data_IF_661299254795
#
_entry.id   IF_661299254795
#
_cell.length_a   1.000
_cell.length_b   1.000
_cell.length_c   1.000
_cell.angle_alpha   90.00
_cell.angle_beta   90.00
_cell.angle_gamma   90.00
#
_symmetry.space_group_name_H-M   'P 1'
#
loop_
_entity.id
_entity.type
_entity.pdbx_description
1 polymer ?
#
# COMPACT_ATOMS: atom_id res chain seq x y z
N UNK A 1 5.61 7.95 4.84
CA UNK A 1 4.86 8.79 4.43
C UNK A 1 4.79 9.63 5.13
N UNK A 2 3.96 9.44 6.28
CA UNK A 2 3.61 10.76 7.54
C UNK A 2 4.87 11.03 8.68
N UNK A 3 5.52 10.25 9.00
CA UNK A 3 7.05 10.61 9.28
C UNK A 3 7.76 11.11 8.30
N UNK A 4 8.35 11.20 7.34
CA UNK A 4 9.35 11.48 6.39
C UNK A 4 8.99 12.94 6.11
N UNK A 5 7.30 13.28 6.31
CA UNK A 5 6.95 14.52 5.62
C UNK A 5 6.70 15.50 6.66
N UNK A 6 5.68 14.97 7.32
CA UNK A 6 5.17 15.60 8.91
C UNK A 6 6.16 15.78 9.90
N UNK A 7 7.42 14.41 10.21
CA UNK A 7 7.96 14.27 11.62
C UNK A 7 7.56 14.13 12.41
N UNK A 8 6.34 13.15 12.47
CA UNK A 8 5.13 12.31 13.28
C UNK A 8 5.45 11.21 13.34
N UNK A 9 6.15 10.49 15.15
CA UNK A 9 6.24 9.03 14.91
C UNK A 9 4.49 7.97 14.14
N UNK A 10 5.04 7.06 13.75
CA UNK A 10 3.84 6.58 12.86
C UNK A 10 4.45 5.09 13.65
N UNK A 11 3.29 4.06 13.97
CA UNK A 11 2.86 2.59 14.32
C UNK A 11 1.45 2.42 13.58
N UNK A 12 1.58 1.18 12.71
CA UNK A 12 0.95 1.02 11.76
C UNK A 12 0.47 -0.57 12.44
N UNK A 13 -0.75 -1.17 12.91
CA UNK A 13 -0.71 -2.31 13.20
C UNK A 13 -2.24 -3.25 12.82
N UNK A 14 -2.40 -4.65 13.02
CA UNK A 14 -3.42 -5.09 12.63
C UNK A 14 -4.19 -4.75 13.69
N UNK A 15 -5.71 -4.51 13.76
CA UNK A 15 -6.64 -3.80 14.35
C UNK A 15 -6.91 -5.29 15.66
N UNK A 16 -7.07 -6.30 15.35
CA UNK A 16 -7.12 -7.79 16.10
C UNK A 16 -5.82 -7.31 16.84
N UNK A 17 -4.65 -7.89 16.64
CA UNK A 17 -3.56 -7.92 17.49
C UNK A 17 -3.54 -6.48 18.46
N UNK A 18 -3.76 -4.92 17.81
CA UNK A 18 -3.39 -4.05 18.67
C UNK A 18 -4.92 -4.04 19.92
N UNK A 19 -5.82 -4.70 20.07
CA UNK A 19 -6.87 -4.62 20.57
C UNK A 19 -6.20 -5.63 22.07
N UNK A 20 -5.28 -7.02 21.96
CA UNK A 20 -5.02 -7.61 22.88
C UNK A 20 -3.69 -7.67 23.28
N UNK A 21 -3.31 -6.42 23.08
CA UNK A 21 -1.83 -6.12 23.51
C UNK A 21 -1.24 -5.14 24.55
N UNK A 22 -2.44 -4.59 25.15
CA UNK A 22 -2.18 -3.57 26.10
C UNK A 22 -1.74 -2.26 25.13
N UNK A 23 -1.95 -1.79 24.52
CA UNK A 23 -0.56 -0.76 23.86
C UNK A 23 -0.77 0.46 24.93
N UNK A 24 0.38 1.04 24.44
CA UNK A 24 0.70 3.07 24.94
C UNK A 24 0.47 3.88 24.21
N UNK A 25 -0.65 4.11 25.11
CA UNK A 25 -1.70 5.20 24.51
C UNK A 25 -2.07 6.48 25.43
N UNK A 26 -1.71 7.91 24.96
CA UNK A 26 -2.26 8.60 26.10
C UNK A 26 -2.66 9.61 25.02
N UNK A 27 -2.82 11.18 26.08
CA UNK A 27 -3.86 12.04 25.14
C UNK A 27 -3.27 12.76 24.28
N UNK A 28 -2.06 12.56 23.67
CA UNK A 28 -1.45 12.80 22.74
C UNK A 28 -0.99 11.80 21.75
N UNK A 29 -1.88 11.08 21.68
CA UNK A 29 -1.54 10.04 20.39
C UNK A 29 -2.79 10.48 19.72
N UNK A 30 -2.89 10.54 18.65
CA UNK A 30 -4.09 10.00 17.37
C UNK A 30 -4.32 8.95 16.98
N UNK A 31 -5.01 8.19 16.80
CA UNK A 31 -5.63 6.97 16.54
C UNK A 31 -6.19 7.03 15.31
N UNK A 32 -5.98 6.07 13.86
CA UNK A 32 -6.44 6.40 12.69
C UNK A 32 -7.05 5.14 11.92
N UNK A 33 -8.20 4.96 12.66
CA UNK A 33 -9.19 3.57 12.10
C UNK A 33 -9.38 3.70 10.31
N UNK A 34 -8.86 2.76 9.94
CA UNK A 34 -9.30 2.62 8.35
C UNK A 34 -10.15 1.66 8.14
N UNK A 35 -10.93 1.79 7.63
CA UNK A 35 -12.06 0.56 7.03
C UNK A 35 -13.14 1.07 5.61
N UNK A 36 -13.32 0.43 5.18
CA UNK A 36 -14.28 0.73 4.16
C UNK A 36 -15.96 0.62 4.25
N UNK A 37 -15.91 -0.61 4.99
CA UNK A 37 -17.48 -0.70 5.35
C UNK A 37 -18.14 0.34 6.85
N UNK A 38 -16.70 0.52 7.15
CA UNK A 38 -17.09 1.26 9.13
C UNK A 38 -17.60 -0.06 9.72
N UNK A 39 -17.48 -0.98 9.72
CA UNK A 39 -18.30 -2.21 10.31
C UNK A 39 -17.64 -3.33 11.10
N UNK A 40 -16.05 -2.86 10.34
CA UNK A 40 -15.27 -4.27 10.31
C UNK A 40 -14.68 -4.29 12.06
N UNK A 41 -15.40 -5.21 12.76
CA UNK A 41 -15.50 -5.55 14.29
C UNK A 41 -14.10 -5.33 15.06
N UNK A 42 -12.81 -5.64 14.26
CA UNK A 42 -11.91 -6.17 15.40
C UNK A 42 -11.46 -4.49 14.94
N UNK A 43 -11.90 -3.40 14.11
CA UNK A 43 -11.10 -2.22 13.68
C UNK A 43 -11.89 -1.48 14.68
N UNK A 44 -13.43 -1.83 14.94
CA UNK A 44 -14.31 -0.93 15.95
C UNK A 44 -13.56 -1.28 16.95
N UNK A 45 -13.41 -2.54 17.56
CA UNK A 45 -12.99 -2.86 18.60
C UNK A 45 -11.65 -2.56 19.52
N UNK A 46 -10.63 -2.19 18.22
CA UNK A 46 -9.55 -1.43 18.52
C UNK A 46 -10.16 0.13 18.15
N UNK A 47 -11.02 0.70 17.94
CA UNK A 47 -11.46 1.80 17.96
C UNK A 47 -12.00 2.27 19.98
N UNK A 48 -12.79 1.39 20.01
CA UNK A 48 -13.29 1.83 21.77
C UNK A 48 -12.01 1.58 22.47
N UNK A 49 -10.96 0.82 22.44
CA UNK A 49 -10.25 0.42 23.31
C UNK A 49 -9.82 1.66 23.28
N UNK A 50 -8.85 2.16 22.51
CA UNK A 50 -8.00 3.60 21.74
C UNK A 50 -9.04 4.44 22.34
N UNK A 51 -10.18 4.54 22.39
CA UNK A 51 -10.78 5.62 23.43
C UNK A 51 -10.78 5.60 24.96
N UNK A 52 -11.01 4.24 25.29
CA UNK A 52 -10.79 4.01 26.64
C UNK A 52 -9.64 4.54 27.23
N UNK A 53 -8.51 4.74 26.48
CA UNK A 53 -6.87 5.09 27.07
C UNK A 53 -7.23 6.20 26.56
N UNK A 54 -8.11 7.16 25.94
CA UNK A 54 -7.98 8.64 26.01
C UNK A 54 -7.11 8.68 24.97
N UNK A 55 -6.83 8.36 23.51
CA UNK A 55 -6.58 9.05 23.15
C UNK A 55 -7.63 9.56 21.79
N UNK A 56 -7.39 10.66 21.11
CA UNK A 56 -8.62 10.83 20.47
C UNK A 56 -8.47 10.30 18.59
N UNK A 57 -9.66 10.07 18.33
CA UNK A 57 -10.17 9.19 17.10
C UNK A 57 -10.53 9.73 15.88
N UNK A 58 -9.34 9.88 15.18
CA UNK A 58 -9.92 10.39 13.68
C UNK A 58 -10.17 8.87 12.20
N UNK A 59 -11.43 8.44 12.41
CA UNK A 59 -11.53 7.58 11.45
C UNK A 59 -11.51 8.18 9.91
N UNK A 60 -11.18 7.20 8.74
CA UNK A 60 -10.81 7.27 7.55
C UNK A 60 -11.82 6.04 7.19
N UNK A 61 -13.07 6.15 6.66
CA UNK A 61 -14.06 5.64 6.47
C UNK A 61 -15.02 6.11 4.84
N UNK A 62 -15.48 5.17 4.12
CA UNK A 62 -16.42 5.28 3.56
C UNK A 62 -17.64 5.23 3.26
N UNK A 63 -18.45 4.52 4.62
CA UNK A 63 -19.87 4.89 4.66
C UNK A 63 -19.95 5.99 5.79
N UNK A 64 -20.72 6.67 5.84
CA UNK A 64 -21.73 8.02 6.26
C UNK A 64 -22.25 7.05 7.24
N UNK A 65 -22.31 7.49 8.44
CA UNK A 65 -23.26 6.99 9.60
C UNK A 65 -22.82 5.60 9.89
N UNK A 66 -21.84 4.81 9.48
CA UNK A 66 -21.85 3.72 9.88
C UNK A 66 -21.31 3.67 11.71
N UNK A 67 -21.21 2.13 12.27
CA UNK A 67 -20.23 2.42 13.44
C UNK A 67 -18.67 2.92 13.89
N UNK A 68 -18.16 2.80 13.19
CA UNK A 68 -16.99 3.32 13.29
C UNK A 68 -16.77 4.65 13.29
N UNK A 69 -17.91 5.59 12.01
CA UNK A 69 -17.94 6.87 11.80
C UNK A 69 -18.61 7.21 13.10
N UNK A 70 -19.84 6.25 13.57
CA UNK A 70 -20.99 7.59 15.10
C UNK A 70 -19.59 7.41 16.09
N UNK A 71 -19.25 6.30 15.93
CA UNK A 71 -18.38 5.87 17.16
C UNK A 71 -17.07 6.86 17.49
N UNK A 72 -16.29 7.65 16.30
CA UNK A 72 -15.17 8.57 16.19
C UNK A 72 -15.34 9.64 16.93
N UNK A 73 -14.57 10.28 17.00
CA UNK A 73 -14.53 12.16 17.11
C UNK A 73 -14.58 12.74 16.00
N UNK A 74 -14.00 12.26 14.79
CA UNK A 74 -13.95 12.77 13.73
C UNK A 74 -14.25 11.48 12.28
N UNK A 75 -14.27 11.93 11.56
CA UNK A 75 -14.24 11.33 10.27
C UNK A 75 -13.89 11.67 8.86
N UNK A 76 -13.00 11.16 8.34
CA UNK A 76 -12.89 11.83 7.10
C UNK A 76 -12.81 10.72 5.87
N UNK A 77 -14.36 11.25 4.94
CA UNK A 77 -14.57 10.06 4.10
C UNK A 77 -13.82 9.80 2.82
N UNK A 78 -13.87 8.58 2.02
CA UNK A 78 -12.84 8.30 1.15
C UNK A 78 -13.79 8.82 -0.45
N UNK A 79 -15.06 8.60 -0.24
CA UNK A 79 -16.08 9.10 -1.32
C UNK A 79 -15.65 8.03 -2.36
N UNK A 80 -15.26 6.86 -2.23
CA UNK A 80 -15.22 5.84 -3.35
C UNK A 80 -16.17 5.19 -3.64
N UNK A 81 -17.57 5.77 -2.95
CA UNK A 81 -18.87 4.94 -3.28
C UNK A 81 -18.54 3.58 -2.68
N UNK A 82 -20.37 3.08 -3.26
CA UNK A 82 -20.40 1.42 -2.94
C UNK A 82 -19.63 0.43 -3.42
N UNK A 83 -18.70 -0.41 -3.19
CA UNK A 83 -18.00 -1.54 -3.91
C UNK A 83 -18.52 -2.78 -3.73
N UNK A 84 -18.74 -3.23 -4.48
CA UNK A 84 -19.39 -4.64 -4.86
C UNK A 84 -18.26 -5.87 -4.96
N UNK A 85 -16.96 -6.00 -4.95
CA UNK A 85 -16.22 -6.51 -5.56
C UNK A 85 -15.88 -7.14 -4.44
N UNK A 86 -15.25 -8.77 -4.41
CA UNK A 86 -14.72 -8.83 -2.96
C UNK A 86 -13.33 -8.53 -2.55
N UNK A 87 -12.10 -8.17 -3.56
CA UNK A 87 -11.34 -7.37 -3.46
C UNK A 87 -11.40 -5.99 -3.64
N UNK A 88 -11.05 -5.43 -2.42
CA UNK A 88 -11.01 -4.11 -3.05
C UNK A 88 -10.17 -3.39 -3.39
N UNK A 89 -10.36 -2.19 -4.19
CA UNK A 89 -9.85 -1.43 -5.55
C UNK A 89 -9.60 -0.45 -5.59
N UNK A 90 -11.00 0.68 -4.92
CA UNK A 90 -11.11 1.91 -5.17
C UNK A 90 -10.96 2.73 -4.28
N UNK A 91 -11.63 1.80 -2.96
CA UNK A 91 -11.47 1.92 -1.35
C UNK A 91 -10.25 2.21 -0.95
N UNK A 92 -9.11 1.23 -1.80
CA UNK A 92 -7.42 1.07 -0.80
C UNK A 92 -6.87 2.36 -1.75
N UNK A 93 -7.03 2.51 -3.23
CA UNK A 93 -6.56 4.07 -3.54
C UNK A 93 -7.22 5.39 -3.16
N UNK A 94 -8.06 5.51 -2.74
CA UNK A 94 -9.33 6.77 -2.13
C UNK A 94 -8.39 6.44 -0.67
N UNK A 95 -8.37 5.80 -0.18
CA UNK A 95 -7.93 5.74 2.12
C UNK A 95 -6.03 6.47 1.37
N UNK A 96 -5.34 5.79 0.33
CA UNK A 96 -4.12 6.45 0.29
C UNK A 96 -3.87 7.61 -0.26
N UNK A 97 -5.35 8.02 -1.06
CA UNK A 97 -5.02 9.73 -1.24
C UNK A 97 -5.68 10.30 0.10
N UNK A 98 -6.21 9.84 1.10
CA UNK A 98 -6.71 10.43 2.06
C UNK A 98 -5.69 10.54 3.01
N UNK A 99 -5.03 9.60 3.05
CA UNK A 99 -3.71 9.71 4.20
C UNK A 99 -2.79 10.29 3.45
N UNK A 100 -2.53 10.72 2.49
CA UNK A 100 -1.44 11.70 1.75
C UNK A 100 -2.00 13.10 2.04
N UNK A 101 -3.54 13.36 1.91
CA UNK A 101 -3.88 14.60 1.96
C UNK A 101 -3.57 14.93 3.74
N UNK A 102 -3.90 14.14 4.85
CA UNK A 102 -3.49 14.15 6.01
C UNK A 102 -2.07 14.43 6.53
N UNK A 103 -1.26 13.56 5.65
CA UNK A 103 0.35 14.10 5.74
C UNK A 103 0.45 15.21 5.28
N UNK A 104 0.03 15.70 4.03
CA UNK A 104 0.58 17.51 3.35
C UNK A 104 0.08 18.42 4.68
N UNK A 105 -1.21 18.09 4.97
CA UNK A 105 -1.93 18.86 5.71
C UNK A 105 -1.20 19.11 7.46
N UNK A 106 -0.66 18.18 7.85
CA UNK A 106 -0.02 17.86 8.99
C UNK A 106 1.49 18.31 8.81
N UNK A 107 2.53 17.88 7.86
CA UNK A 107 3.45 18.87 8.03
C UNK A 107 3.45 20.20 7.26
N UNK A 108 2.35 21.27 6.69
CA UNK A 108 1.90 22.23 6.04
C UNK A 108 1.90 22.92 7.92
N UNK A 109 1.02 22.48 8.41
CA UNK A 109 0.83 22.57 10.03
C UNK A 109 2.50 23.30 11.01
N UNK A 110 2.78 22.14 10.86
CA UNK A 110 4.42 21.47 11.61
C UNK A 110 5.90 22.37 10.98
N UNK A 111 5.56 23.24 9.77
CA UNK A 111 6.05 23.58 9.21
C UNK A 111 7.46 22.78 8.72
N UNK A 112 7.30 21.51 8.38
CA UNK A 112 8.21 20.75 8.28
C UNK A 112 7.97 20.40 6.73
N UNK A 113 6.94 21.26 5.77
CA UNK A 113 7.26 21.51 4.46
C UNK A 113 6.77 23.16 4.41
N UNK A 114 7.69 23.86 3.06
CA UNK A 114 7.31 25.04 2.48
C UNK A 114 5.47 24.67 1.98
N UNK A 115 5.30 25.74 1.73
CA UNK A 115 3.80 26.42 1.23
C UNK A 115 4.37 25.46 -0.46
N UNK A 116 5.30 26.02 -0.99
CA UNK A 116 5.45 26.28 -1.92
C UNK A 116 5.69 24.26 -2.38
N UNK A 117 6.23 23.61 -1.87
CA UNK A 117 6.04 22.01 -1.69
C UNK A 117 4.76 21.79 -1.64
N UNK A 118 4.23 22.32 -0.52
CA UNK A 118 2.62 21.75 -0.15
C UNK A 118 1.92 22.01 -1.88
N UNK A 119 2.08 23.01 -2.49
CA UNK A 119 1.31 23.33 -3.11
C UNK A 119 1.56 22.53 -5.00
N UNK A 120 2.90 22.44 -5.12
CA UNK A 120 3.35 21.34 -5.73
C UNK A 120 2.75 19.82 -5.98
N UNK A 121 2.84 18.98 -4.64
CA UNK A 121 2.27 18.28 -4.64
C UNK A 121 0.98 18.45 -4.23
N UNK A 122 0.02 18.60 -3.99
CA UNK A 122 -1.22 18.83 -4.80
C UNK A 122 -1.59 19.35 -6.04
N UNK A 123 -0.81 19.73 -6.45
CA UNK A 123 -0.82 19.94 -8.02
C UNK A 123 -0.88 18.39 -8.53
N UNK A 124 0.43 17.63 -8.10
CA UNK A 124 0.49 16.27 -8.77
C UNK A 124 -0.36 15.43 -8.23
N UNK A 125 -0.98 15.60 -7.15
CA UNK A 125 -2.38 14.65 -6.98
C UNK A 125 -3.68 14.85 -7.70
N UNK A 126 -3.32 16.24 -8.33
CA UNK A 126 -4.69 16.41 -9.52
C UNK A 126 -4.39 15.26 -10.83
N UNK A 127 -3.44 15.29 -10.74
CA UNK A 127 -2.77 14.89 -12.00
C UNK A 127 -3.26 12.70 -12.03
N UNK A 128 -3.13 12.55 -10.44
CA UNK A 128 -3.42 11.12 -10.31
C UNK A 128 -4.80 10.55 -11.20
N UNK A 129 -5.81 11.01 -11.46
CA UNK A 129 -6.97 10.45 -12.13
C UNK A 129 -6.57 10.35 -13.52
N UNK A 130 -5.60 10.99 -13.96
CA UNK A 130 -5.47 10.92 -15.55
C UNK A 130 -4.45 9.78 -16.27
N UNK A 131 -3.61 9.72 -15.10
CA UNK A 131 -2.01 8.86 -14.69
C UNK A 131 -3.24 7.37 -14.48
N UNK A 132 -4.15 7.39 -13.87
CA UNK A 132 -4.69 5.83 -13.56
C UNK A 132 -5.28 5.72 -15.23
N UNK A 133 -5.98 7.01 -15.59
CA UNK A 133 -7.11 6.42 -16.54
C UNK A 133 -5.60 5.69 -17.68
N UNK A 134 -4.87 6.55 -17.84
CA UNK A 134 -4.12 5.96 -18.92
C UNK A 134 -3.49 4.74 -19.01
N UNK A 135 -3.44 4.02 -17.42
CA UNK A 135 -3.03 3.08 -17.39
C UNK A 135 -4.22 1.53 -17.72
N UNK A 136 -5.83 2.06 -17.51
CA UNK A 136 -6.45 1.40 -17.56
C UNK A 136 -7.23 1.88 -19.42
N UNK A 137 -6.55 2.14 -19.98
CA UNK A 137 -6.93 2.65 -21.61
C UNK A 137 -5.95 1.35 -22.49
N UNK A 138 -4.89 0.82 -21.93
CA UNK A 138 -4.34 -0.33 -22.46
C UNK A 138 -3.81 -1.08 -21.26
N UNK A 139 -4.36 -2.07 -21.19
CA UNK A 139 -4.23 -3.10 -20.58
C UNK A 139 -4.09 -4.20 -20.82
N UNK A 140 -3.84 -4.56 -22.09
CA UNK A 140 -3.31 -5.75 -22.99
C UNK A 140 -1.84 -6.22 -22.65
N UNK A 141 -1.11 -5.18 -22.41
CA UNK A 141 0.51 -5.94 -22.00
C UNK A 141 -0.40 -6.58 -20.40
N UNK A 142 -0.83 -6.24 -19.78
CA UNK A 142 -1.40 -7.01 -18.58
C UNK A 142 -1.77 -8.67 -18.74
N UNK A 143 -2.57 -8.16 -19.68
CA UNK A 143 -3.49 -9.23 -20.09
C UNK A 143 -2.73 -10.27 -20.92
N UNK A 144 -1.55 -10.22 -21.81
CA UNK A 144 -0.92 -11.62 -22.12
C UNK A 144 0.31 -11.68 -21.04
N UNK A 145 0.54 -10.74 -19.83
CA UNK A 145 1.31 -11.11 -18.63
C UNK A 145 0.84 -12.66 -18.00
N UNK A 146 -0.66 -11.94 -17.78
CA UNK A 146 -1.69 -13.29 -17.01
C UNK A 146 -1.51 -14.50 -17.95
N UNK A 147 -1.98 -14.15 -19.49
CA UNK A 147 -2.08 -15.56 -20.24
C UNK A 147 -1.05 -16.38 -19.65
N UNK A 148 0.21 -15.89 -19.91
CA UNK A 148 1.68 -16.60 -19.30
C UNK A 148 1.68 -17.31 -17.98
N UNK A 149 1.15 -16.97 -17.27
CA UNK A 149 1.00 -17.20 -15.76
C UNK A 149 0.30 -17.83 -14.91
N UNK A 150 -1.19 -17.58 -15.35
CA UNK A 150 -2.19 -17.98 -15.17
C UNK A 150 -2.34 -19.57 -14.59
N UNK A 151 -1.45 -20.56 -15.15
CA UNK A 151 -1.49 -22.00 -14.35
C UNK A 151 0.08 -22.04 -13.26
N UNK A 152 0.32 -21.01 -12.87
CA UNK A 152 1.67 -20.71 -11.86
C UNK A 152 0.69 -21.05 -10.41
N UNK A 153 0.73 -21.35 -9.38
CA UNK A 153 0.49 -21.91 -8.16
C UNK A 153 0.69 -21.04 -7.15
N UNK A 154 1.97 -20.26 -6.99
CA UNK A 154 2.88 -19.71 -6.45
C UNK A 154 3.03 -18.24 -7.17
N UNK A 155 3.48 -17.29 -6.20
CA UNK A 155 3.91 -15.95 -6.53
C UNK A 155 4.33 -14.82 -5.34
N UNK A 156 5.59 -14.36 -5.87
CA UNK A 156 6.49 -13.71 -5.32
C UNK A 156 6.07 -12.08 -5.31
N UNK A 157 5.88 -11.27 -4.29
CA UNK A 157 6.07 -8.92 -4.72
C UNK A 157 6.65 -8.98 -3.98
N UNK A 158 7.42 -8.38 -4.73
CA UNK A 158 9.14 -7.52 -3.96
C UNK A 158 8.60 -6.30 -4.36
N UNK A 159 8.88 -5.23 -3.03
CA UNK A 159 9.27 -3.73 -2.71
C UNK A 159 9.73 -3.12 -2.12
N UNK A 160 10.26 -2.07 -2.46
CA UNK A 160 10.85 -1.35 -1.15
C UNK A 160 10.80 0.09 -0.83
N UNK A 161 10.88 0.48 0.50
CA UNK A 161 10.14 1.33 0.88
C UNK A 161 8.64 1.84 0.82
N UNK A 162 7.98 2.92 -0.18
CA UNK A 162 6.92 2.90 0.07
C UNK A 162 6.06 2.25 -1.10
N UNK A 163 6.97 1.28 -1.58
CA UNK A 163 6.45 0.26 -2.44
C UNK A 163 6.41 -1.24 -2.23
N UNK A 164 6.88 -1.66 -0.89
CA UNK A 164 6.28 -2.35 -0.12
C UNK A 164 5.21 -3.02 0.32
N UNK A 165 4.37 -1.76 1.44
CA UNK A 165 2.83 -1.79 0.95
C UNK A 165 2.23 -2.27 -0.22
N UNK A 166 3.05 -1.80 -0.97
CA UNK A 166 1.92 -2.07 -2.45
C UNK A 166 2.68 -3.36 -3.39
N UNK A 167 3.67 -3.45 -3.03
CA UNK A 167 4.15 -5.71 -3.11
C UNK A 167 2.98 -6.21 -2.29
N UNK A 168 3.05 -5.94 -0.65
CA UNK A 168 1.65 -6.85 -0.08
C UNK A 168 0.21 -6.86 -1.17
N UNK A 169 -0.20 -5.78 -0.90
CA UNK A 169 -1.05 -4.93 -1.56
C UNK A 169 -1.28 -5.92 -2.70
N UNK A 170 -0.34 -6.03 -3.48
CA UNK A 170 -0.74 -6.76 -5.13
C UNK A 170 -0.59 -8.66 -4.59
N UNK A 171 -0.11 -8.90 -3.96
CA UNK A 171 -0.17 -10.38 -3.28
C UNK A 171 -1.34 -10.54 -2.89
N UNK A 172 -2.31 -9.42 -2.22
CA UNK A 172 -3.21 -9.86 -1.64
C UNK A 172 -4.08 -9.84 -2.15
N UNK A 173 -4.34 -9.20 -3.55
CA UNK A 173 -5.26 -8.87 -4.80
C UNK A 173 -5.38 -10.44 -5.51
N UNK A 174 -4.21 -11.07 -5.80
CA UNK A 174 -3.97 -12.31 -6.48
C UNK A 174 -4.47 -13.25 -5.56
N UNK A 175 -4.08 -13.53 -4.72
CA UNK A 175 -4.18 -14.71 -3.62
C UNK A 175 -6.17 -14.28 -3.52
N UNK A 176 -6.71 -12.76 -3.54
CA UNK A 176 -8.15 -13.30 -3.34
C UNK A 176 -8.96 -13.63 -4.68
N UNK A 177 -8.25 -13.35 -5.46
CA UNK A 177 -9.18 -13.30 -6.69
C UNK A 177 -9.00 -14.64 -7.29
N UNK A 178 -7.58 -15.49 -7.27
CA UNK A 178 -7.11 -16.55 -8.15
C UNK A 178 -7.01 -17.30 -7.14
N UNK A 179 -6.81 -17.40 -5.82
CA UNK A 179 -6.21 -18.40 -4.94
C UNK A 179 -4.97 -19.19 -5.08
N UNK A 180 -3.98 -18.13 -6.07
CA UNK A 180 -2.82 -18.41 -5.85
C UNK A 180 -2.18 -18.33 -4.75
N UNK A 181 -0.81 -19.21 -4.08
CA UNK A 181 -0.16 -18.80 -3.13
C UNK A 181 0.48 -17.55 -3.98
N UNK A 182 0.30 -16.56 -2.93
CA UNK A 182 0.53 -14.94 -3.04
C UNK A 182 1.41 -14.39 -2.14
N UNK A 183 2.66 -14.17 -1.75
CA UNK A 183 3.05 -13.46 -0.78
C UNK A 183 4.65 -12.16 -0.94
N UNK A 184 3.97 -10.99 0.28
CA UNK A 184 4.90 -9.83 -0.64
C UNK A 184 6.15 -9.65 0.42
N UNK A 185 7.10 -9.37 -0.29
CA UNK A 185 7.94 -9.16 0.94
C UNK A 185 8.78 -8.10 0.81
N UNK A 186 9.54 -7.20 1.67
CA UNK A 186 10.52 -6.53 1.33
C UNK A 186 11.00 -7.20 0.73
N UNK A 187 11.81 -6.41 -0.35
CA UNK A 187 13.28 -6.46 -1.30
C UNK A 187 14.19 -7.35 -0.92
N UNK A 188 14.56 -6.23 0.13
CA UNK A 188 15.56 -5.94 1.08
C UNK A 188 16.04 -7.39 1.53
N UNK A 189 14.88 -7.72 1.68
CA UNK A 189 14.67 -9.45 3.18
C UNK A 189 14.92 -10.51 2.31
N UNK A 190 14.92 -10.33 0.55
CA UNK A 190 14.41 -11.75 -0.18
C UNK A 190 15.53 -13.02 0.20
N UNK A 191 16.67 -12.32 0.67
CA UNK A 191 17.99 -13.49 1.32
C UNK A 191 18.04 -14.02 2.44
N UNK A 192 16.66 -13.62 3.31
CA UNK A 192 16.63 -14.15 4.44
C UNK A 192 15.66 -15.22 4.84
N UNK A 193 15.27 -15.78 3.47
CA UNK A 193 14.26 -16.73 3.46
C UNK A 193 13.39 -17.04 2.06
N UNK A 194 12.66 -15.40 1.95
CA UNK A 194 12.17 -15.64 0.14
C UNK A 194 12.66 -16.89 -0.76
N UNK A 195 14.26 -16.43 -0.85
CA UNK A 195 15.10 -16.81 -1.83
C UNK A 195 15.14 -17.95 -1.99
N UNK A 196 14.63 -18.87 -1.21
CA UNK A 196 14.75 -20.28 -0.60
C UNK A 196 13.67 -20.95 -1.70
N UNK A 197 12.23 -20.31 -2.00
CA UNK A 197 11.31 -20.52 -3.19
C UNK A 197 11.23 -19.88 -4.53
N UNK A 198 12.56 -18.99 -5.16
CA UNK A 198 12.53 -19.04 -6.07
C UNK A 198 13.08 -19.99 -7.08
N UNK A 199 12.32 -20.52 -8.02
CA UNK A 199 12.56 -21.54 -8.95
C UNK A 199 11.83 -20.84 -10.56
N UNK A 200 12.36 -21.61 -11.40
CA UNK A 200 11.34 -21.43 -12.65
C UNK A 200 9.68 -21.27 -12.55
N UNK A 201 9.25 -21.85 -11.33
CA UNK A 201 7.71 -21.93 -11.79
C UNK A 201 7.45 -20.84 -10.63
N UNK A 202 7.59 -20.18 -9.86
CA UNK A 202 7.51 -18.97 -9.08
C UNK A 202 7.52 -17.83 -10.16
N UNK A 203 6.79 -17.00 -10.10
CA UNK A 203 6.64 -15.99 -10.74
C UNK A 203 7.26 -14.85 -9.65
N UNK A 204 8.31 -13.97 -9.91
CA UNK A 204 8.55 -12.64 -8.60
C UNK A 204 8.26 -11.57 -9.37
N UNK A 205 6.86 -10.86 -9.09
CA UNK A 205 6.56 -9.19 -9.34
C UNK A 205 7.38 -8.42 -8.47
N UNK A 206 8.40 -7.26 -9.40
CA UNK A 206 8.73 -6.83 -8.61
C UNK A 206 8.10 -5.26 -8.69
N UNK A 207 7.75 -4.28 -7.73
CA UNK A 207 7.34 -2.80 -7.99
C UNK A 207 9.09 -1.73 -7.95
N UNK A 208 9.11 -1.49 -9.50
CA UNK A 208 10.67 -1.28 -10.11
C UNK A 208 10.54 0.32 -10.48
N UNK A 209 9.56 1.24 -9.43
CA UNK A 209 9.55 2.65 -10.06
C UNK A 209 10.86 3.02 -9.73
N UNK A 210 11.07 4.61 -10.72
CA UNK A 210 12.46 5.25 -10.56
C UNK A 210 12.65 5.77 -9.24
N UNK A 211 12.82 5.68 -8.79
CA UNK A 211 13.42 6.91 -7.47
C UNK A 211 14.94 6.97 -7.31
N UNK A 212 15.58 8.30 -6.60
CA UNK A 212 16.99 8.10 -6.17
C UNK A 212 17.34 7.39 -4.85
N UNK A 213 16.83 6.60 -4.32
CA UNK A 213 17.06 5.54 -2.56
C UNK A 213 17.05 4.44 -2.85
N UNK A 214 16.13 3.64 -3.92
CA UNK A 214 15.73 2.26 -3.96
C UNK A 214 16.33 1.30 -5.17
N UNK A 215 16.05 2.03 -5.99
CA UNK A 215 16.02 1.94 -7.48
C UNK A 215 17.10 0.99 -7.67
N UNK A 216 18.24 1.14 -7.58
CA UNK A 216 19.34 0.97 -7.84
C UNK A 216 19.87 -0.58 -7.07
N UNK A 217 19.02 -0.72 -5.80
CA UNK A 217 18.96 -1.98 -4.76
C UNK A 217 18.20 -2.94 -5.41
N UNK A 218 16.97 -2.06 -5.90
CA UNK A 218 15.77 -3.32 -6.42
C UNK A 218 16.47 -3.67 -7.70
N UNK A 219 17.10 -3.21 -8.14
CA UNK A 219 17.78 -4.23 -9.59
C UNK A 219 18.92 -4.83 -9.36
N UNK A 220 19.76 -4.72 -8.07
CA UNK A 220 19.97 -5.96 -7.62
C UNK A 220 19.70 -7.00 -7.18
N UNK A 221 18.43 -6.48 -6.34
CA UNK A 221 17.31 -8.02 -6.22
C UNK A 221 16.96 -8.17 -7.03
N UNK A 222 16.36 -7.81 -8.57
CA UNK A 222 16.07 -8.45 -9.41
C UNK A 222 17.31 -9.69 -10.30
N UNK A 223 18.52 -9.04 -10.37
CA UNK A 223 19.51 -9.71 -10.91
C UNK A 223 19.82 -11.39 -9.78
N UNK A 224 19.61 -11.26 -8.75
CA UNK A 224 19.83 -11.78 -7.55
C UNK A 224 18.34 -12.94 -8.30
N UNK A 225 17.36 -12.84 -8.39
CA UNK A 225 16.30 -13.17 -8.81
C UNK A 225 16.66 -14.47 -9.84
N UNK A 226 16.98 -13.57 -10.98
CA UNK A 226 17.84 -13.92 -12.47
C UNK A 226 18.57 -15.26 -12.45
N UNK A 227 19.67 -14.94 -11.66
CA UNK A 227 20.69 -15.94 -11.28
C UNK A 227 20.18 -17.05 -10.70
N UNK A 228 19.12 -17.19 -10.24
CA UNK A 228 18.04 -18.33 -9.91
C UNK A 228 17.42 -18.91 -10.53
N UNK A 229 17.40 -18.45 -11.92
CA UNK A 229 16.22 -19.06 -12.92
C UNK A 229 14.89 -18.51 -12.24
N UNK A 230 14.39 -17.60 -11.21
CA UNK A 230 13.35 -17.29 -11.38
C UNK A 230 12.79 -16.42 -12.46
N UNK A 231 11.52 -16.43 -12.84
CA UNK A 231 10.87 -15.61 -13.68
C UNK A 231 10.65 -14.28 -12.80
N UNK A 232 11.19 -12.81 -13.55
CA UNK A 232 11.19 -11.52 -13.18
C UNK A 232 10.08 -11.12 -14.04
N UNK A 233 8.98 -10.25 -13.50
CA UNK A 233 8.04 -9.22 -13.77
C UNK A 233 7.55 -8.03 -13.10
N UNK A 234 8.34 -7.06 -13.72
CA UNK A 234 8.29 -5.61 -13.64
C UNK A 234 7.66 -4.73 -13.59
N UNK A 235 6.90 -4.38 -12.41
CA UNK A 235 6.03 -2.96 -12.75
C UNK A 235 6.91 -1.68 -12.73
N UNK A 236 7.50 -0.82 -14.21
CA UNK A 236 8.49 -0.48 -13.81
C UNK A 236 7.87 1.30 -14.56
N UNK A 237 8.60 2.19 -13.81
CA UNK A 237 8.46 3.86 -14.83
C UNK A 237 8.51 3.70 -16.35
N UNK A 238 7.61 4.36 -16.85
CA UNK A 238 7.33 4.23 -18.50
C UNK A 238 8.68 4.94 -19.20
N UNK A 239 9.24 4.44 -19.91
CA UNK A 239 11.08 4.79 -20.63
C UNK A 239 12.07 4.13 -19.65
N UNK A 240 12.11 3.10 -18.77
CA UNK A 240 13.41 2.70 -17.89
C UNK A 240 13.50 1.43 -18.89
N UNK A 241 14.46 1.72 -19.68
CA UNK A 241 15.54 0.61 -20.24
C UNK A 241 16.61 0.01 -19.44
N UNK A 242 16.52 0.44 -18.02
CA UNK A 242 17.56 -0.39 -17.25
C UNK A 242 16.49 -1.91 -16.94
N UNK A 243 15.33 -1.68 -16.19
CA UNK A 243 14.64 -2.81 -16.07
C UNK A 243 14.18 -4.21 -16.81
N UNK A 244 13.90 -3.03 -18.20
CA UNK A 244 13.61 -3.89 -19.20
C UNK A 244 14.51 -4.88 -19.55
N UNK A 245 15.75 -4.66 -19.43
CA UNK A 245 16.66 -5.40 -20.42
C UNK A 245 17.15 -7.02 -19.01
N UNK A 246 16.52 -6.91 -17.78
CA UNK A 246 17.04 -7.64 -17.07
C UNK A 246 15.67 -8.55 -16.27
N UNK A 247 14.26 -8.56 -16.92
CA UNK A 247 13.22 -8.87 -16.69
C UNK A 247 12.61 -9.41 -17.74
N UNK A 248 11.40 -10.47 -17.53
CA UNK A 248 11.00 -11.70 -18.22
C UNK A 248 9.53 -10.56 -19.23
#
# INVERSE_FOLDING_TARGET
>A
MLEELARIPVEVEYASEFRYRDPIIDKDTIVLPISQSGETADTLAALREAKKKGAKVISIVNVKGSSIDRESDSAIYTRAGPEIGVASTKAFTTQLVVLYLITIYLAKIRGSLAEQQVCNRVRDLRKLPLQMQSVLEDTQPIELQAEKFYRKTNALYLGRGINFPIALEGALKLKEISYVHAEGYPAAEMKHGPIALIDKDVPVFFIATKDNRSYKKVLINIEEVKSRGGIVIAIGTKGDEEVKKIVD
#
